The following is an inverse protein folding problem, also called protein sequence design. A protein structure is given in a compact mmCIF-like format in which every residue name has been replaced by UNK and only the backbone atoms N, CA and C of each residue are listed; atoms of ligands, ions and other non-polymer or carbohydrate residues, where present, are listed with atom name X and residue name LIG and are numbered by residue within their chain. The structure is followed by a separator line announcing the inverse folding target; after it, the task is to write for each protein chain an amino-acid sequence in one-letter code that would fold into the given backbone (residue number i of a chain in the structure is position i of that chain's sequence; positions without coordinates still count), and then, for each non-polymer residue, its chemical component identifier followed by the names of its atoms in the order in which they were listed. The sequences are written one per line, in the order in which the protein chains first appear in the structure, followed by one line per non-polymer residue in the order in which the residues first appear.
data_IF_133980102248
#
_entry.id   IF_133980102248
#
_cell.length_a   1.000
_cell.length_b   1.000
_cell.length_c   1.000
_cell.angle_alpha   90.00
_cell.angle_beta   90.00
_cell.angle_gamma   90.00
#
_symmetry.space_group_name_H-M   'P 1'
#
loop_
_entity.id
_entity.type
_entity.pdbx_description
1 polymer ?
#
# COMPACT_ATOMS: atom_id res chain seq x y z
N UNK A 1 7.53 -5.69 26.73
CA UNK A 1 5.79 -5.57 27.28
C UNK A 1 5.00 -5.10 26.36
N UNK A 2 4.24 -5.62 25.42
CA UNK A 2 3.15 -5.27 24.10
C UNK A 2 2.54 -3.87 24.38
N UNK A 3 2.46 -2.83 23.30
CA UNK A 3 1.55 -2.32 23.28
C UNK A 3 0.31 -2.40 22.84
N UNK A 4 -0.64 -1.91 22.14
CA UNK A 4 -1.92 -2.83 21.69
C UNK A 4 -2.45 -1.37 21.40
N UNK A 5 -3.09 -1.39 19.83
CA UNK A 5 -3.43 0.10 19.42
C UNK A 5 -4.83 -0.57 20.03
N UNK A 6 -6.28 0.16 19.70
CA UNK A 6 -7.54 0.54 19.95
C UNK A 6 -8.43 1.05 19.43
N UNK A 7 -9.69 1.11 18.65
CA UNK A 7 -10.68 1.68 18.27
C UNK A 7 -11.58 1.68 19.60
N UNK A 8 -12.51 3.01 19.56
CA UNK A 8 -13.29 2.97 20.30
C UNK A 8 -14.82 3.09 19.12
N UNK A 9 -15.12 1.98 19.64
CA UNK A 9 -16.34 1.77 18.30
C UNK A 9 -17.87 2.76 18.82
N UNK A 10 -17.91 3.70 19.97
CA UNK A 10 -18.64 5.12 20.16
C UNK A 10 -17.92 6.08 19.77
N UNK A 11 -16.80 6.63 20.44
CA UNK A 11 -16.60 7.95 20.06
C UNK A 11 -15.72 8.25 18.64
N UNK A 12 -15.44 7.02 18.20
CA UNK A 12 -14.66 6.69 17.21
C UNK A 12 -12.85 6.86 17.28
N UNK A 13 -12.56 7.12 18.74
CA UNK A 13 -10.99 7.60 18.75
C UNK A 13 -10.63 6.62 18.63
N UNK A 14 -8.99 6.24 18.67
CA UNK A 14 -7.93 5.36 18.60
C UNK A 14 -6.94 6.27 19.89
N UNK A 15 -6.53 4.90 20.66
CA UNK A 15 -6.10 4.50 21.69
C UNK A 15 -5.00 3.64 21.81
N UNK A 16 -3.68 4.30 22.51
CA UNK A 16 -2.97 2.34 22.33
C UNK A 16 -2.55 2.31 24.18
N UNK A 17 -2.85 1.21 24.26
CA UNK A 17 -2.35 0.43 25.90
C UNK A 17 -1.91 -0.57 26.16
N UNK A 18 -1.13 -0.20 27.18
CA UNK A 18 -0.25 -0.93 27.52
C UNK A 18 -0.93 -1.98 28.26
N UNK A 19 -0.28 -3.16 27.97
CA UNK A 19 -1.34 -4.65 28.25
C UNK A 19 0.22 -5.06 29.28
N UNK A 20 -0.24 -5.10 30.56
CA UNK A 20 1.22 -6.21 31.26
C UNK A 20 1.09 -7.85 31.23
N UNK A 21 -0.50 -8.13 31.63
CA UNK A 21 -0.69 -9.67 31.17
C UNK A 21 -1.78 -10.11 30.28
N UNK A 22 -1.68 -10.71 29.36
CA UNK A 22 -2.24 -11.04 28.28
C UNK A 22 -3.74 -11.63 28.83
N UNK A 23 -3.77 -12.31 30.16
CA UNK A 23 -4.43 -13.04 30.42
C UNK A 23 -5.34 -12.08 31.69
N UNK A 24 -4.89 -11.00 32.04
CA UNK A 24 -5.60 -10.07 33.02
C UNK A 24 -6.93 -9.45 32.29
N UNK A 25 -8.12 -10.11 32.29
CA UNK A 25 -9.30 -9.14 32.36
C UNK A 25 -9.81 -7.86 32.54
N UNK A 26 -8.37 -7.46 32.27
CA UNK A 26 -8.60 -5.42 32.72
C UNK A 26 -9.89 -5.31 31.67
N UNK A 27 -10.57 -4.60 32.62
CA UNK A 27 -12.23 -4.25 32.05
C UNK A 27 -11.49 -2.84 30.86
N UNK A 28 -10.91 -3.00 29.93
CA UNK A 28 -10.36 -2.15 28.71
C UNK A 28 -11.48 -1.14 28.72
N UNK A 29 -11.21 0.07 28.85
CA UNK A 29 -12.87 1.19 28.77
C UNK A 29 -11.62 2.36 27.86
N UNK A 30 -12.37 3.28 27.01
CA UNK A 30 -12.38 4.16 25.97
C UNK A 30 -11.85 5.50 26.90
N UNK A 31 -10.39 6.06 27.08
CA UNK A 31 -10.16 6.86 27.85
C UNK A 31 -10.35 8.52 27.71
N UNK A 32 -11.60 8.34 26.70
CA UNK A 32 -12.10 9.57 26.26
C UNK A 32 -13.37 9.64 26.51
N UNK A 33 -14.66 8.20 25.98
CA UNK A 33 -16.10 8.17 26.32
C UNK A 33 -15.84 7.34 27.81
N UNK A 34 -15.30 6.40 27.91
CA UNK A 34 -15.31 5.14 29.10
C UNK A 34 -16.17 4.22 28.90
N UNK A 35 -16.67 3.84 27.24
CA UNK A 35 -17.26 3.01 26.23
C UNK A 35 -16.38 1.72 26.64
N UNK A 36 -16.95 0.66 26.78
CA UNK A 36 -16.07 -0.73 26.68
C UNK A 36 -15.51 -0.88 25.29
N UNK A 37 -17.07 -0.84 24.46
CA UNK A 37 -17.30 -1.37 23.17
C UNK A 37 -15.65 -1.06 22.52
N UNK A 38 -14.89 -1.42 22.73
CA UNK A 38 -13.01 -1.14 21.96
C UNK A 38 -13.09 -2.10 21.06
N UNK A 39 -12.60 -1.88 19.75
CA UNK A 39 -12.10 -2.84 18.91
C UNK A 39 -10.19 -2.68 18.81
N UNK A 40 -9.63 -3.62 18.35
CA UNK A 40 -8.38 -3.90 18.21
C UNK A 40 -7.99 -3.46 17.40
N UNK A 41 -6.81 -2.69 17.46
CA UNK A 41 -5.79 -2.72 15.56
C UNK A 41 -5.16 -3.45 15.81
N UNK A 42 -4.53 -3.64 14.22
CA UNK A 42 -3.70 -4.34 13.99
C UNK A 42 -2.58 -3.58 13.05
N UNK A 43 -1.54 -3.57 13.28
CA UNK A 43 -0.92 -2.55 12.07
C UNK A 43 -0.85 -3.39 10.82
N UNK A 44 -0.76 -2.73 9.55
CA UNK A 44 -0.34 -3.48 8.64
C UNK A 44 1.14 -3.60 8.22
N UNK A 45 1.65 -4.81 8.49
CA UNK A 45 2.74 -5.36 8.40
C UNK A 45 2.99 -5.51 6.88
N UNK A 46 4.07 -4.81 6.60
CA UNK A 46 4.57 -4.95 5.27
C UNK A 46 5.78 -5.82 5.34
N UNK A 47 5.63 -6.95 4.67
CA UNK A 47 6.00 -8.03 4.25
C UNK A 47 7.72 -7.43 3.18
N UNK A 48 8.40 -7.56 3.72
CA UNK A 48 9.46 -7.79 2.58
C UNK A 48 9.45 -8.78 1.51
N UNK A 49 9.63 -9.09 0.49
CA UNK A 49 9.26 -9.92 -0.41
C UNK A 49 11.44 -10.15 -0.56
N UNK A 50 11.91 -11.49 -0.73
CA UNK A 50 12.84 -11.73 -1.16
C UNK A 50 12.78 -11.21 -2.78
N UNK A 51 14.28 -10.88 -3.69
CA UNK A 51 14.51 -10.70 -5.11
C UNK A 51 14.08 -11.68 -5.58
N UNK A 52 14.45 -13.23 -5.31
CA UNK A 52 14.30 -14.17 -5.93
C UNK A 52 12.26 -14.14 -6.27
N UNK A 53 11.76 -13.66 -4.97
CA UNK A 53 10.40 -14.23 -5.05
C UNK A 53 9.45 -12.95 -5.71
N UNK A 54 10.32 -12.02 -5.67
CA UNK A 54 9.90 -10.89 -7.03
C UNK A 54 10.27 -10.94 -8.62
N UNK A 55 11.32 -11.67 -8.54
CA UNK A 55 12.07 -12.18 -10.08
C UNK A 55 10.73 -13.34 -10.56
N UNK A 56 10.89 -14.48 -9.28
CA UNK A 56 9.43 -15.44 -9.69
C UNK A 56 8.07 -14.90 -9.76
N UNK A 57 7.62 -13.98 -9.50
CA UNK A 57 6.37 -13.10 -10.02
C UNK A 57 6.55 -12.30 -11.06
N UNK A 58 7.67 -11.62 -11.40
CA UNK A 58 7.80 -10.85 -13.05
C UNK A 58 7.78 -12.03 -13.95
N UNK A 59 8.36 -13.51 -13.56
CA UNK A 59 8.16 -14.93 -14.63
C UNK A 59 7.26 -15.72 -14.87
N UNK A 60 5.53 -14.74 -14.20
CA UNK A 60 4.44 -15.26 -13.64
C UNK A 60 3.96 -15.65 -15.03
N UNK A 61 3.43 -16.08 -16.03
CA UNK A 61 2.77 -15.80 -16.80
C UNK A 61 0.70 -15.82 -16.62
N UNK A 62 0.55 -16.31 -15.48
CA UNK A 62 -0.42 -16.28 -14.68
C UNK A 62 -0.97 -14.31 -14.46
N UNK A 63 0.50 -13.62 -14.86
CA UNK A 63 0.68 -12.26 -14.25
C UNK A 63 -0.39 -11.26 -15.73
N UNK A 64 -0.39 -12.06 -16.63
CA UNK A 64 -0.67 -11.65 -17.82
C UNK A 64 -1.98 -12.17 -18.44
N UNK A 65 -2.60 -12.46 -17.43
CA UNK A 65 -3.99 -13.19 -17.35
C UNK A 65 -5.13 -12.62 -17.10
N UNK A 66 -5.41 -11.65 -18.15
CA UNK A 66 -6.77 -10.93 -18.18
C UNK A 66 -6.01 -9.26 -18.92
N UNK A 67 -5.30 -9.53 -19.41
CA UNK A 67 -4.68 -8.20 -19.81
C UNK A 67 -5.38 -7.96 -21.04
N UNK A 68 -6.11 -7.06 -21.19
CA UNK A 68 -6.81 -6.42 -22.29
C UNK A 68 -5.79 -5.56 -23.12
N UNK A 69 -4.69 -5.62 -24.47
CA UNK A 69 -3.95 -4.38 -24.76
C UNK A 69 -4.81 -3.36 -25.44
N UNK A 70 -6.46 -3.44 -25.48
CA UNK A 70 -6.89 -2.39 -25.81
C UNK A 70 -7.74 -1.72 -24.66
N UNK A 71 -7.84 -1.72 -23.67
CA UNK A 71 -8.32 -1.53 -22.76
C UNK A 71 -7.05 -0.32 -22.00
N UNK A 72 -7.06 0.80 -21.85
CA UNK A 72 -6.02 1.95 -21.02
C UNK A 72 -6.44 1.26 -19.69
N UNK A 73 -7.43 0.92 -19.20
CA UNK A 73 -7.84 0.79 -17.40
C UNK A 73 -6.80 -0.43 -17.36
N UNK A 74 -6.33 -1.57 -18.42
CA UNK A 74 -6.19 -2.74 -18.04
C UNK A 74 -4.29 -2.71 -18.02
N UNK A 75 -3.98 -1.62 -19.15
CA UNK A 75 -3.11 -1.55 -19.15
C UNK A 75 -2.34 -0.85 -17.81
N UNK A 76 -3.11 0.29 -17.45
CA UNK A 76 -2.54 1.26 -16.04
C UNK A 76 -2.73 0.15 -15.19
N UNK A 77 -3.65 -0.91 -14.71
CA UNK A 77 -3.08 -1.59 -13.93
C UNK A 77 -2.04 -2.48 -13.88
N UNK A 78 -1.63 -2.93 -15.37
CA UNK A 78 -0.38 -4.34 -15.45
C UNK A 78 0.55 -3.11 -14.82
N UNK A 79 0.95 -2.03 -16.05
CA UNK A 79 1.90 -1.23 -15.41
C UNK A 79 2.40 -1.17 -14.55
N UNK A 80 1.13 -0.61 -12.76
CA UNK A 80 1.08 -0.54 -11.77
C UNK A 80 1.68 -1.20 -11.10
N UNK A 81 1.22 -2.65 -11.29
CA UNK A 81 1.11 -3.80 -10.69
C UNK A 81 3.31 -4.25 -11.39
N UNK A 82 3.48 -4.23 -12.60
CA UNK A 82 4.95 -4.49 -12.62
C UNK A 82 5.61 -3.43 -12.14
N UNK A 83 5.37 -2.11 -12.44
CA UNK A 83 6.29 -1.15 -11.38
C UNK A 83 6.27 -1.71 -9.91
N UNK A 84 5.73 -2.38 -9.31
CA UNK A 84 5.48 -2.77 -7.88
C UNK A 84 6.49 -3.53 -7.84
N UNK A 85 6.41 -4.42 -8.59
CA UNK A 85 7.05 -5.82 -8.76
C UNK A 85 8.63 -5.49 -9.43
N UNK A 86 8.89 -4.45 -9.97
CA UNK A 86 10.72 -4.21 -10.12
C UNK A 86 11.01 -3.65 -9.43
N UNK A 87 10.49 -3.08 -7.84
CA UNK A 87 11.37 -2.92 -6.87
C UNK A 87 11.35 -1.86 -6.32
N UNK A 88 11.41 -1.06 -5.32
CA UNK A 88 11.66 0.52 -4.94
C UNK A 88 12.43 0.96 -5.44
N UNK A 89 13.38 0.67 -5.80
CA UNK A 89 14.90 1.04 -5.85
C UNK A 89 14.90 2.57 -7.50
N UNK A 90 13.38 1.68 -8.11
CA UNK A 90 13.43 2.28 -9.56
C UNK A 90 11.87 3.47 -8.78
N UNK A 91 11.37 3.34 -7.41
CA UNK A 91 10.00 4.50 -7.12
C UNK A 91 10.23 5.73 -7.08
N UNK A 92 11.76 6.24 -6.52
CA UNK A 92 11.59 7.52 -6.53
C UNK A 92 12.52 8.25 -7.75
N UNK A 93 12.88 8.12 -8.37
CA UNK A 93 13.36 8.14 -9.67
C UNK A 93 12.50 8.24 -11.06
N UNK A 94 11.43 6.86 -11.09
CA UNK A 94 10.80 6.74 -11.98
C UNK A 94 9.68 7.18 -12.07
N UNK A 95 8.85 7.58 -11.33
CA UNK A 95 7.90 8.99 -11.47
C UNK A 95 8.36 10.05 -12.07
N UNK A 96 9.22 10.38 -11.48
CA UNK A 96 10.24 11.79 -11.68
C UNK A 96 10.77 11.66 -13.24
N UNK A 97 11.04 10.36 -13.72
CA UNK A 97 11.66 10.56 -14.96
C UNK A 97 10.74 10.26 -16.24
N UNK A 98 9.76 9.36 -15.57
CA UNK A 98 7.87 8.65 -16.12
C UNK A 98 7.72 10.17 -16.93
N UNK A 99 7.41 11.24 -15.48
CA UNK A 99 6.63 12.74 -15.63
C UNK A 99 7.75 13.53 -16.97
N UNK A 100 8.97 13.26 -16.76
CA UNK A 100 10.02 14.12 -17.74
C UNK A 100 9.47 13.64 -19.11
N UNK A 101 9.94 12.30 -19.40
CA UNK A 101 9.21 11.61 -20.42
C UNK A 101 7.94 11.81 -21.18
N UNK A 102 6.99 12.12 -20.34
CA UNK A 102 5.57 12.21 -20.63
C UNK A 102 6.10 14.05 -21.26
N UNK A 103 6.30 14.77 -20.09
CA UNK A 103 6.76 15.91 -20.55
C UNK A 103 7.33 16.28 -22.06
N UNK A 104 8.27 15.44 -22.37
CA UNK A 104 9.33 15.41 -23.87
C UNK A 104 8.39 15.22 -24.65
N UNK A 105 7.70 14.15 -24.70
CA UNK A 105 6.68 13.81 -25.58
C UNK A 105 5.99 14.71 -26.09
N UNK A 106 5.21 15.56 -25.20
CA UNK A 106 4.19 16.67 -25.40
C UNK A 106 4.97 18.03 -25.52
N UNK A 107 6.29 18.56 -25.83
CA UNK A 107 6.95 18.75 -26.31
C UNK A 107 7.09 19.20 -27.85
N UNK A 108 7.52 18.06 -28.01
CA UNK A 108 7.95 16.85 -29.04
C UNK A 108 6.66 16.75 -30.21
N UNK A 109 6.21 16.68 -29.79
CA UNK A 109 4.18 17.01 -30.64
C UNK A 109 4.03 18.09 -30.73
N UNK A 110 3.99 19.34 -29.81
CA UNK A 110 4.13 20.75 -30.25
C UNK A 110 4.95 21.12 -31.36
N UNK A 111 6.22 21.29 -31.50
CA UNK A 111 7.10 21.33 -32.26
C UNK A 111 7.28 20.86 -33.95
N UNK A 112 6.46 19.57 -33.79
CA UNK A 112 6.19 19.33 -35.35
C UNK A 112 4.85 19.60 -36.18
N UNK A 113 4.20 20.67 -35.50
CA UNK A 113 3.21 21.65 -36.30
C UNK A 113 3.21 22.69 -36.12
N UNK A 114 4.58 23.07 -37.00
CA UNK A 114 4.76 24.49 -37.48
C UNK A 114 4.79 24.39 -39.32
#
# INVERSE_FOLDING_TARGET
MPIYEYRCNQCKKKMSILVMKIDSQQELCCTFCKSENLTRLFSRFATVRSEESRLESLADPSSLAGLDEKDPKSMARWMKKMGKEIGEDVGENFESDMEKTMSEEWEESSESFD
#
